data_IF_761907818183
#
_entry.id   IF_761907818183
#
_cell.length_a   1.000
_cell.length_b   1.000
_cell.length_c   1.000
_cell.angle_alpha   90.00
_cell.angle_beta   90.00
_cell.angle_gamma   90.00
#
_symmetry.space_group_name_H-M   'P 1'
#
loop_
_entity.id
_entity.type
_entity.pdbx_description
1 polymer ?
#
# COMPACT_ATOMS: atom_id res chain seq x y z
N UNK A 1 5.00 38.85 -0.45
CA UNK A 1 3.63 38.09 -0.60
C UNK A 1 2.58 38.87 -1.11
N UNK A 2 1.82 38.30 -2.27
CA UNK A 2 0.80 38.46 -2.92
C UNK A 2 -0.63 38.65 -1.96
N UNK A 3 -0.88 40.12 -1.70
CA UNK A 3 -2.05 40.29 -1.13
C UNK A 3 -2.97 39.89 -1.86
N UNK A 4 -4.55 39.67 -1.05
CA UNK A 4 -5.57 39.37 -1.62
C UNK A 4 -6.51 40.48 -2.65
N UNK A 5 -5.97 42.05 -2.38
CA UNK A 5 -6.41 42.78 -2.96
C UNK A 5 -5.65 43.13 -4.43
N UNK A 6 -4.20 42.63 -4.47
CA UNK A 6 -3.77 42.30 -5.76
C UNK A 6 -4.51 41.67 -6.66
N UNK A 7 -4.66 40.51 -5.85
CA UNK A 7 -5.68 39.54 -7.15
C UNK A 7 -7.15 40.69 -7.41
N UNK A 8 -7.36 40.73 -6.43
CA UNK A 8 -9.09 41.47 -7.00
C UNK A 8 -9.29 42.52 -7.57
N UNK A 9 -7.79 43.35 -7.48
CA UNK A 9 -7.15 44.32 -8.96
C UNK A 9 -7.07 43.58 -9.85
N UNK A 10 -6.36 42.38 -10.39
CA UNK A 10 -6.11 42.22 -11.19
C UNK A 10 -4.57 41.97 -11.33
N UNK A 11 -3.55 42.88 -10.71
CA UNK A 11 -2.40 42.73 -10.51
C UNK A 11 -1.58 41.84 -10.38
N UNK A 12 -2.03 41.04 -10.03
CA UNK A 12 -1.71 39.20 -10.30
C UNK A 12 -2.18 38.42 -11.00
N UNK A 13 -1.81 37.25 -11.68
CA UNK A 13 -2.38 35.98 -11.93
C UNK A 13 -3.43 35.45 -11.00
N UNK A 14 -4.39 34.91 -11.66
CA UNK A 14 -5.10 34.02 -10.70
C UNK A 14 -4.61 33.21 -10.29
N UNK A 15 -4.71 32.77 -8.99
CA UNK A 15 -3.98 31.08 -8.40
C UNK A 15 -4.90 30.15 -8.35
N UNK A 16 -5.86 29.75 -9.14
CA UNK A 16 -6.78 29.01 -9.34
C UNK A 16 -6.18 27.92 -10.34
N UNK A 17 -6.16 26.83 -10.12
CA UNK A 17 -5.77 25.81 -10.72
C UNK A 17 -6.10 24.79 -10.47
N UNK A 18 -6.96 24.63 -12.08
CA UNK A 18 -8.05 23.63 -12.13
C UNK A 18 -7.61 21.88 -12.80
N UNK A 19 -7.71 20.73 -12.37
CA UNK A 19 -7.54 19.65 -12.93
C UNK A 19 -7.86 19.93 -14.64
N UNK A 20 -7.01 19.47 -15.36
CA UNK A 20 -7.42 19.11 -16.50
C UNK A 20 -6.70 17.82 -16.74
N UNK A 21 -8.29 16.81 -16.76
CA UNK A 21 -8.26 15.67 -16.99
C UNK A 21 -7.90 15.32 -18.34
N UNK A 22 -6.92 13.91 -18.39
CA UNK A 22 -6.27 13.56 -19.63
C UNK A 22 -6.71 12.14 -20.06
N UNK A 23 -7.12 11.78 -21.08
CA UNK A 23 -7.62 10.51 -20.80
C UNK A 23 -6.88 9.53 -22.44
N UNK A 24 -5.74 10.11 -23.10
CA UNK A 24 -4.60 9.91 -23.64
C UNK A 24 -6.05 9.25 -25.24
N UNK A 25 -7.01 9.73 -25.04
CA UNK A 25 -7.85 9.82 -26.38
C UNK A 25 -8.05 11.02 -27.40
N UNK A 26 -7.62 12.43 -26.51
CA UNK A 26 -7.69 13.68 -27.35
C UNK A 26 -6.78 13.86 -28.33
N UNK A 27 -6.90 14.48 -29.10
CA UNK A 27 -6.19 15.05 -30.30
C UNK A 27 -5.18 15.80 -29.74
N UNK A 28 -4.21 16.28 -30.69
CA UNK A 28 -3.31 17.57 -30.44
C UNK A 28 -3.90 18.88 -30.18
N UNK A 29 -4.56 19.01 -31.41
CA UNK A 29 -5.66 20.58 -31.44
C UNK A 29 -6.43 20.12 -30.07
N UNK A 30 -7.33 19.41 -29.79
CA UNK A 30 -7.68 19.15 -28.75
C UNK A 30 -7.27 20.01 -27.30
N UNK A 31 -6.02 19.17 -27.28
CA UNK A 31 -5.36 19.21 -26.01
C UNK A 31 -5.05 20.55 -25.96
N UNK A 32 -4.36 21.80 -26.71
CA UNK A 32 -4.25 22.94 -27.01
C UNK A 32 -5.05 23.48 -26.96
N UNK A 33 -6.05 23.27 -27.41
CA UNK A 33 -7.40 24.32 -27.32
C UNK A 33 -8.12 24.28 -25.74
N UNK A 34 -8.07 22.96 -24.91
CA UNK A 34 -8.02 23.34 -23.55
C UNK A 34 -7.86 24.00 -22.59
N UNK A 35 -6.21 24.15 -22.77
CA UNK A 35 -5.20 25.11 -22.47
C UNK A 35 -5.76 26.41 -22.71
N UNK A 36 -5.99 26.97 -23.84
CA UNK A 36 -6.21 28.07 -24.03
C UNK A 36 -7.56 28.81 -23.67
N UNK A 37 -8.63 27.64 -23.60
CA UNK A 37 -10.33 27.88 -22.91
C UNK A 37 -9.68 28.17 -21.51
N UNK A 38 -8.46 27.35 -20.89
CA UNK A 38 -8.10 28.10 -19.26
C UNK A 38 -7.67 29.23 -19.06
N UNK A 39 -7.05 29.89 -20.03
CA UNK A 39 -6.01 30.79 -20.12
C UNK A 39 -7.00 32.00 -20.31
N UNK A 40 -8.21 31.88 -21.62
CA UNK A 40 -8.88 33.09 -21.92
C UNK A 40 -10.02 33.23 -20.83
N UNK A 41 -10.15 32.14 -19.25
CA UNK A 41 -10.97 32.11 -18.65
C UNK A 41 -10.05 33.27 -17.43
N UNK A 42 -9.07 33.52 -17.36
CA UNK A 42 -7.95 34.15 -16.88
C UNK A 42 -7.01 33.37 -15.77
N UNK A 43 -7.24 32.34 -15.70
CA UNK A 43 -6.55 31.37 -14.77
C UNK A 43 -5.12 31.45 -15.33
N UNK A 44 -4.26 31.70 -14.29
CA UNK A 44 -2.63 31.67 -15.00
C UNK A 44 -2.12 30.15 -14.27
N UNK A 45 -2.91 28.79 -13.97
CA UNK A 45 -2.12 27.85 -14.51
C UNK A 45 -3.34 26.45 -14.46
N UNK A 46 -2.80 25.54 -14.52
CA UNK A 46 -3.53 24.07 -14.81
C UNK A 46 -2.59 22.76 -14.01
N UNK A 47 -3.22 21.73 -13.44
CA UNK A 47 -3.03 20.21 -12.70
C UNK A 47 -3.57 19.47 -13.79
N UNK A 48 -2.15 18.85 -14.66
CA UNK A 48 -3.11 17.91 -15.75
C UNK A 48 -2.88 16.10 -14.83
N UNK A 49 -3.92 15.71 -14.85
CA UNK A 49 -4.29 14.61 -13.51
C UNK A 49 -4.68 13.36 -15.06
N UNK A 50 -3.79 12.02 -15.21
CA UNK A 50 -4.64 11.26 -15.80
C UNK A 50 -5.95 10.63 -15.47
N UNK A 51 -7.00 10.10 -16.07
CA UNK A 51 -8.23 10.15 -15.04
C UNK A 51 -9.34 9.24 -16.18
N UNK A 52 -9.23 7.72 -16.11
CA UNK A 52 -7.60 7.28 -16.86
C UNK A 52 -7.24 7.69 -18.00
N UNK A 53 -5.55 7.56 -17.62
CA UNK A 53 -5.55 7.78 -19.06
C UNK A 53 -4.64 6.37 -19.95
N UNK A 54 -5.18 6.34 -20.77
CA UNK A 54 -4.88 5.03 -21.64
C UNK A 54 -4.02 4.20 -21.74
N UNK A 55 -3.08 5.23 -21.43
CA UNK A 55 -1.66 4.62 -21.70
C UNK A 55 -0.31 5.59 -20.62
N UNK A 56 -1.46 5.50 -19.55
CA UNK A 56 -0.31 6.08 -18.56
C UNK A 56 0.64 5.49 -18.04
N UNK A 57 2.43 6.20 -17.47
CA UNK A 57 2.96 6.14 -17.87
C UNK A 57 4.03 5.57 -19.00
N UNK A 58 3.57 5.61 -19.79
CA UNK A 58 4.02 4.97 -21.48
C UNK A 58 4.13 6.14 -21.97
N UNK A 59 4.51 6.00 -23.72
CA UNK A 59 4.69 7.16 -24.59
C UNK A 59 3.65 7.87 -25.04
N UNK A 60 2.30 7.56 -25.05
CA UNK A 60 1.63 8.13 -25.35
C UNK A 60 0.79 9.43 -23.75
N UNK A 61 0.99 9.29 -22.49
CA UNK A 61 1.41 9.66 -21.40
C UNK A 61 2.27 10.96 -22.01
N UNK A 62 3.44 10.68 -21.97
CA UNK A 62 4.43 11.56 -22.21
C UNK A 62 4.25 12.53 -23.49
N UNK A 63 3.98 12.43 -24.62
CA UNK A 63 3.43 12.93 -25.51
C UNK A 63 2.56 13.92 -25.02
N UNK A 64 1.58 13.73 -24.74
CA UNK A 64 0.36 14.41 -24.12
C UNK A 64 1.02 15.38 -22.82
N UNK A 65 1.89 14.89 -22.20
CA UNK A 65 2.46 15.77 -21.42
C UNK A 65 3.44 17.11 -21.98
N UNK A 66 4.17 16.48 -23.16
CA UNK A 66 5.20 17.33 -23.52
C UNK A 66 4.29 18.14 -24.51
N UNK A 67 3.02 18.20 -25.39
CA UNK A 67 2.27 19.21 -26.13
C UNK A 67 1.42 20.18 -24.94
N UNK A 68 1.02 19.50 -23.83
CA UNK A 68 0.55 20.38 -22.81
C UNK A 68 1.41 21.70 -22.07
N UNK A 69 2.88 21.06 -21.82
CA UNK A 69 3.87 21.87 -21.41
C UNK A 69 3.89 22.76 -22.31
N UNK A 70 4.57 22.08 -23.94
CA UNK A 70 4.51 23.19 -24.89
C UNK A 70 3.60 24.21 -24.90
N UNK A 71 2.38 24.19 -24.88
CA UNK A 71 1.23 25.14 -25.59
C UNK A 71 1.35 26.01 -24.10
N UNK A 72 1.11 25.21 -22.38
CA UNK A 72 1.72 26.26 -21.46
C UNK A 72 2.45 27.50 -21.32
N UNK A 73 3.77 26.59 -22.14
CA UNK A 73 5.17 27.92 -22.16
C UNK A 73 4.74 28.91 -23.20
N UNK A 74 4.01 28.26 -24.67
CA UNK A 74 3.50 29.75 -25.64
C UNK A 74 2.39 30.31 -25.15
N UNK A 75 1.48 30.05 -24.07
CA UNK A 75 0.42 31.02 -23.27
C UNK A 75 0.78 31.43 -21.96
N UNK A 76 2.31 31.23 -21.32
CA UNK A 76 2.61 31.73 -20.42
C UNK A 76 1.82 31.50 -18.80
N UNK A 77 1.36 29.92 -19.20
CA UNK A 77 0.95 29.63 -17.81
C UNK A 77 1.94 28.75 -17.47
N UNK A 78 1.17 28.23 -15.97
CA UNK A 78 1.96 26.93 -15.05
C UNK A 78 1.52 26.35 -15.28
N UNK A 79 2.77 25.01 -15.35
CA UNK A 79 1.70 23.36 -15.32
C UNK A 79 2.03 22.50 -14.09
N UNK A 80 1.37 21.91 -13.64
CA UNK A 80 1.54 20.98 -12.64
C UNK A 80 0.96 19.90 -13.30
N UNK A 81 1.75 18.85 -12.44
CA UNK A 81 1.03 17.14 -12.71
C UNK A 81 1.13 16.36 -11.62
N UNK A 82 -0.32 15.70 -11.62
CA UNK A 82 -0.70 14.65 -10.61
C UNK A 82 0.04 13.55 -11.00
N UNK A 83 0.89 13.09 -10.14
CA UNK A 83 1.97 11.87 -10.62
C UNK A 83 0.87 10.94 -10.65
N UNK A 84 0.09 10.54 -10.03
CA UNK A 84 -0.70 9.07 -10.13
C UNK A 84 -2.18 9.29 -11.11
N UNK A 85 -2.31 8.32 -11.68
CA UNK A 85 -3.95 7.66 -11.80
C UNK A 85 -5.13 7.56 -11.44
N UNK A 86 -4.79 7.57 -9.93
CA UNK A 86 -5.85 7.44 -9.02
C UNK A 86 -5.24 7.24 -7.69
N UNK A 87 -5.93 7.94 -6.52
CA UNK A 87 -5.66 8.42 -4.60
C UNK A 87 -5.52 7.59 -4.08
N UNK A 88 -4.70 7.21 -3.46
CA UNK A 88 -3.75 8.28 -3.03
C UNK A 88 -2.59 7.85 -4.13
N UNK A 89 -1.05 8.62 -4.10
CA UNK A 89 -0.12 9.00 -4.90
C UNK A 89 0.69 7.35 -4.36
N UNK A 90 1.60 7.75 -5.25
CA UNK A 90 2.62 5.78 -5.16
C UNK A 90 1.79 4.62 -5.56
N UNK A 91 1.19 4.68 -6.55
CA UNK A 91 0.73 3.27 -6.75
C UNK A 91 0.74 3.34 -8.56
N UNK A 92 1.47 3.99 -9.22
CA UNK A 92 1.74 4.48 -10.67
C UNK A 92 0.95 3.51 -11.26
N UNK A 93 -0.11 3.33 -11.29
CA UNK A 93 -1.04 2.35 -12.35
C UNK A 93 -0.88 1.12 -12.00
N UNK A 94 -0.14 0.50 -10.73
CA UNK A 94 0.08 -0.88 -10.36
C UNK A 94 1.37 -1.11 -10.87
N UNK A 95 2.00 -0.14 -11.14
CA UNK A 95 3.77 -0.49 -11.95
C UNK A 95 4.94 -0.81 -10.91
N UNK A 96 4.53 -0.27 -9.69
CA UNK A 96 5.57 -0.88 -8.96
C UNK A 96 4.98 -2.01 -8.40
N UNK A 97 3.91 -2.44 -7.80
CA UNK A 97 3.45 -3.82 -7.71
C UNK A 97 3.92 -5.42 -8.57
N UNK A 98 3.69 -4.84 -10.07
CA UNK A 98 4.22 -5.54 -11.09
C UNK A 98 5.40 -5.54 -11.34
N UNK A 99 6.43 -4.31 -11.21
CA UNK A 99 7.93 -4.58 -11.31
C UNK A 99 8.63 -4.41 -10.42
N UNK A 100 8.34 -3.52 -9.32
CA UNK A 100 9.51 -3.71 -8.11
C UNK A 100 8.86 -3.87 -6.99
N UNK A 101 8.04 -5.29 -6.74
CA UNK A 101 7.06 -6.20 -5.69
C UNK A 101 7.58 -5.80 -4.42
N UNK A 102 9.43 -5.26 -4.23
CA UNK A 102 9.97 -5.64 -3.22
C UNK A 102 9.85 -4.07 -2.61
N UNK A 103 10.12 -3.05 -3.46
CA UNK A 103 9.63 -1.70 -3.12
C UNK A 103 8.10 -1.41 -1.95
N UNK A 104 6.77 -2.28 -2.73
CA UNK A 104 5.79 -1.98 -2.01
C UNK A 104 5.39 -2.03 -0.59
N UNK A 105 4.63 -1.41 0.20
CA UNK A 105 4.20 -1.08 1.57
C UNK A 105 4.01 -2.12 1.82
N UNK A 106 5.14 -2.42 3.03
CA UNK A 106 4.55 -3.55 4.87
C UNK A 106 4.05 -3.06 5.34
N UNK A 107 3.41 -3.76 5.78
CA UNK A 107 2.72 -4.19 6.91
C UNK A 107 3.44 -4.60 8.29
N UNK A 108 2.86 -4.15 9.52
CA UNK A 108 3.27 -5.07 10.76
C UNK A 108 1.69 -5.78 11.19
N UNK A 109 1.88 -7.04 10.91
CA UNK A 109 0.84 -7.74 11.66
C UNK A 109 0.94 -8.44 13.05
N UNK A 110 0.09 -8.44 13.90
CA UNK A 110 -0.07 -9.08 15.07
C UNK A 110 -1.14 -9.63 14.76
N UNK A 111 -1.35 -11.27 14.98
CA UNK A 111 -2.14 -12.44 15.45
C UNK A 111 -1.84 -12.48 16.71
N UNK A 112 -3.00 -12.82 17.44
CA UNK A 112 -3.10 -13.61 18.59
C UNK A 112 -4.46 -14.74 19.05
N UNK A 113 -3.41 -16.14 19.80
CA UNK A 113 -4.24 -17.10 20.32
C UNK A 113 -3.91 -16.84 21.28
N UNK A 114 -5.03 -17.36 22.38
CA UNK A 114 -5.46 -17.68 23.67
C UNK A 114 -5.32 -19.36 24.02
N UNK A 115 -4.73 -19.19 25.27
CA UNK A 115 -4.24 -20.62 25.93
C UNK A 115 -4.93 -20.49 27.35
N UNK A 116 -5.24 -21.83 27.55
CA UNK A 116 -5.47 -22.20 29.10
C UNK A 116 -4.55 -23.34 29.52
N UNK A 117 -3.35 -23.06 30.47
CA UNK A 117 -2.42 -24.23 30.48
C UNK A 117 -2.61 -24.38 32.18
N UNK A 118 -2.40 -25.30 32.78
CA UNK A 118 -0.65 -25.86 31.90
C UNK A 118 -1.22 -27.09 31.22
N UNK A 119 -0.12 -27.20 29.52
CA UNK A 119 0.02 -28.10 28.96
C UNK A 119 1.45 -28.26 28.91
N UNK A 120 2.08 -29.48 28.34
CA UNK A 120 3.00 -30.05 27.85
C UNK A 120 3.25 -30.47 26.37
N UNK A 121 4.64 -29.93 25.71
CA UNK A 121 4.64 -30.47 24.40
C UNK A 121 3.85 -29.60 23.54
N UNK A 122 3.37 -28.48 23.32
CA UNK A 122 2.32 -28.08 22.39
C UNK A 122 2.89 -27.53 21.28
N UNK A 123 1.89 -28.07 20.17
CA UNK A 123 2.76 -27.21 18.82
C UNK A 123 1.61 -26.37 18.57
N UNK A 124 1.86 -25.10 18.14
CA UNK A 124 1.09 -24.18 17.78
C UNK A 124 1.23 -23.67 15.95
N UNK A 125 0.58 -24.46 15.16
CA UNK A 125 0.56 -23.94 13.82
C UNK A 125 0.34 -22.68 13.44
N UNK A 126 1.35 -21.63 12.53
CA UNK A 126 1.58 -20.69 12.70
C UNK A 126 0.85 -19.98 11.16
N UNK A 127 0.90 -21.46 10.27
CA UNK A 127 0.37 -20.59 8.74
C UNK A 127 -1.02 -19.90 8.60
N UNK A 128 -1.78 -19.79 9.37
CA UNK A 128 -2.62 -18.54 9.97
C UNK A 128 -2.75 -17.09 9.95
N UNK A 129 -1.41 -17.01 10.08
CA UNK A 129 -1.33 -15.37 10.39
C UNK A 129 0.02 -14.88 9.00
N UNK A 130 -0.03 -15.85 8.05
CA UNK A 130 1.02 -15.51 6.80
C UNK A 130 -0.19 -15.42 5.86
N UNK A 131 -0.48 -14.01 5.26
CA UNK A 131 -1.15 -13.62 4.42
C UNK A 131 -0.99 -13.43 2.75
N UNK A 132 0.26 -13.86 3.10
CA UNK A 132 1.16 -13.46 1.38
C UNK A 132 2.29 -14.75 1.68
N UNK A 133 2.92 -15.06 0.23
CA UNK A 133 3.51 -15.98 0.28
C UNK A 133 5.07 -15.30 0.92
N UNK A 134 5.32 -13.75 0.56
CA UNK A 134 6.26 -13.37 1.29
C UNK A 134 6.19 -12.85 2.47
N UNK A 135 5.45 -12.96 3.24
CA UNK A 135 5.41 -12.39 4.64
C UNK A 135 6.40 -13.66 5.29
N UNK A 136 6.89 -12.39 6.48
CA UNK A 136 7.96 -13.15 6.88
C UNK A 136 7.31 -12.63 8.59
N UNK A 137 7.54 -14.01 9.39
CA UNK A 137 7.34 -13.93 11.13
C UNK A 137 8.71 -12.95 11.50
N UNK A 138 8.78 -12.18 12.34
CA UNK A 138 9.38 -11.17 13.36
C UNK A 138 9.92 -11.69 14.31
N UNK A 139 8.32 -12.12 15.02
CA UNK A 139 8.45 -12.99 17.07
C UNK A 139 7.37 -13.46 16.75
N UNK A 140 7.76 -14.32 17.97
CA UNK A 140 6.87 -15.17 18.71
C UNK A 140 6.78 -15.27 19.67
N UNK A 141 6.09 -14.78 20.72
CA UNK A 141 5.86 -14.26 22.17
C UNK A 141 4.72 -14.90 22.95
N UNK A 142 5.42 -15.65 24.22
CA UNK A 142 3.97 -15.85 24.59
C UNK A 142 3.97 -15.20 26.06
N UNK A 143 2.47 -14.68 25.79
CA UNK A 143 2.54 -13.73 27.46
C UNK A 143 1.12 -14.04 28.19
N UNK A 144 1.19 -14.06 29.90
CA UNK A 144 0.12 -14.13 30.87
C UNK A 144 -0.70 -13.21 30.43
N UNK A 145 -2.22 -13.88 30.34
CA UNK A 145 -2.89 -12.61 30.38
C UNK A 145 -3.28 -12.21 32.31
N UNK A 146 -3.61 -10.80 32.05
CA UNK A 146 -4.20 -10.30 33.78
C UNK A 146 -5.80 -10.01 33.50
N UNK A 147 -6.52 -9.64 32.28
CA UNK A 147 -7.55 -9.77 32.25
C UNK A 147 -7.88 -9.90 30.62
N UNK A 148 -9.50 -9.54 30.62
CA UNK A 148 -9.53 -9.86 29.07
C UNK A 148 -9.14 -8.47 28.21
N UNK A 149 -8.35 -9.30 27.41
CA UNK A 149 -7.29 -8.26 26.38
C UNK A 149 -6.38 -8.03 26.94
N UNK A 150 -5.68 -8.34 28.14
CA UNK A 150 -4.61 -7.48 29.07
C UNK A 150 -3.78 -8.77 28.93
N UNK A 151 -2.37 -8.20 29.07
CA UNK A 151 -1.41 -8.89 29.16
C UNK A 151 -0.15 -8.59 30.24
N UNK A 152 0.84 -9.24 31.36
CA UNK A 152 1.91 -9.20 31.85
C UNK A 152 2.79 -8.86 31.08
N UNK A 153 3.33 -7.81 30.87
CA UNK A 153 4.24 -8.13 29.60
C UNK A 153 5.91 -8.41 30.11
N UNK A 154 6.04 -8.49 31.55
CA UNK A 154 7.13 -9.15 32.05
C UNK A 154 6.90 -10.08 32.86
N UNK A 155 5.61 -10.84 31.81
CA UNK A 155 6.07 -12.82 31.73
C UNK A 155 6.06 -12.94 30.54
N UNK A 156 6.79 -12.27 29.26
CA UNK A 156 6.57 -12.60 28.20
C UNK A 156 7.91 -13.30 27.84
N UNK A 157 7.55 -14.73 27.28
CA UNK A 157 8.71 -15.60 26.92
C UNK A 157 8.86 -15.36 25.18
N UNK A 158 9.83 -15.70 25.03
CA UNK A 158 9.99 -15.33 23.27
C UNK A 158 10.46 -16.47 22.93
N UNK A 159 9.73 -16.92 22.25
CA UNK A 159 9.74 -18.31 21.31
C UNK A 159 10.08 -18.00 20.20
N UNK A 160 10.61 -16.88 19.42
CA UNK A 160 11.02 -17.00 17.90
C UNK A 160 11.68 -17.70 17.22
N UNK A 161 12.70 -18.20 18.34
CA UNK A 161 14.19 -19.25 17.60
C UNK A 161 13.69 -20.51 17.75
N UNK A 162 12.32 -20.71 18.27
CA UNK A 162 11.68 -22.04 18.33
C UNK A 162 10.78 -22.01 16.74
N UNK A 163 10.66 -21.24 16.03
CA UNK A 163 9.91 -21.90 14.96
C UNK A 163 10.55 -22.60 13.92
N UNK A 164 9.62 -23.42 13.77
CA UNK A 164 10.48 -23.96 12.43
C UNK A 164 9.64 -24.41 11.03
N UNK A 165 9.82 -24.76 10.03
CA UNK A 165 9.32 -24.48 8.74
C UNK A 165 9.06 -26.78 8.61
N UNK A 166 8.00 -27.08 8.08
CA UNK A 166 7.18 -28.27 7.88
C UNK A 166 6.83 -28.90 6.69
N UNK A 167 7.28 -29.54 6.11
CA UNK A 167 6.09 -29.98 4.96
C UNK A 167 4.92 -31.01 5.47
N UNK A 168 3.59 -31.07 5.84
CA UNK A 168 2.36 -31.25 5.84
C UNK A 168 1.88 -32.00 4.78
N UNK A 169 2.20 -33.36 4.65
CA UNK A 169 1.52 -34.35 3.85
C UNK A 169 0.14 -34.34 3.61
N UNK A 170 -0.54 -33.54 4.27
CA UNK A 170 -2.21 -33.16 4.30
C UNK A 170 -2.05 -32.29 3.44
N UNK A 171 -1.14 -31.12 2.71
CA UNK A 171 -0.72 -29.69 1.82
C UNK A 171 -1.89 -30.42 0.89
N UNK A 172 -3.19 -29.98 0.96
CA UNK A 172 -3.76 -30.12 -0.03
C UNK A 172 -5.81 -29.95 0.44
N UNK A 173 -5.41 -30.48 1.35
CA UNK A 173 -6.79 -30.47 2.42
C UNK A 173 -7.15 -29.41 2.94
N UNK A 174 -8.24 -28.80 2.62
CA UNK A 174 -9.06 -27.17 3.05
C UNK A 174 -9.88 -27.60 4.78
N UNK A 175 -8.95 -26.56 5.56
CA UNK A 175 -9.15 -26.83 6.93
C UNK A 175 -10.58 -26.43 6.83
N UNK A 176 -11.66 -27.14 7.33
CA UNK A 176 -13.02 -27.04 7.18
C UNK A 176 -13.48 -26.55 8.87
N UNK A 177 -14.14 -25.34 8.97
CA UNK A 177 -14.87 -25.21 10.18
C UNK A 177 -15.75 -26.28 10.62
N UNK A 178 -16.35 -26.59 11.94
CA UNK A 178 -17.19 -27.24 12.05
C UNK A 178 -18.18 -27.73 11.74
N UNK A 179 -18.82 -26.84 10.89
CA UNK A 179 -20.02 -26.25 9.81
C UNK A 179 -19.52 -26.12 8.37
N UNK A 180 -18.44 -27.36 8.38
CA UNK A 180 -18.21 -27.24 7.02
C UNK A 180 -17.65 -26.09 6.15
N UNK A 181 -17.45 -25.17 6.49
CA UNK A 181 -17.53 -23.49 5.37
C UNK A 181 -14.98 -23.72 5.57
N UNK A 182 -14.72 -23.54 4.79
CA UNK A 182 -13.72 -22.99 4.54
C UNK A 182 -13.05 -21.84 5.40
N UNK A 183 -11.79 -22.36 6.42
CA UNK A 183 -11.74 -21.25 7.34
C UNK A 183 -10.39 -20.27 6.75
N UNK A 184 -11.15 -19.14 6.99
CA UNK A 184 -10.16 -18.09 6.52
C UNK A 184 -8.67 -18.02 6.81
N UNK A 185 -8.12 -17.71 5.52
CA UNK A 185 -6.25 -18.13 5.56
C UNK A 185 -5.84 -18.82 5.30
N UNK A 186 -6.49 -20.02 5.22
CA UNK A 186 -5.75 -21.16 4.27
C UNK A 186 -5.10 -20.74 3.28
N UNK A 187 -3.64 -20.66 2.92
CA UNK A 187 -2.81 -20.32 2.00
C UNK A 187 -2.77 -21.80 1.40
N UNK A 188 -3.18 -22.27 0.13
CA UNK A 188 -3.27 -23.94 -0.66
C UNK A 188 -1.78 -24.16 -0.85
N UNK A 189 -0.79 -23.38 -0.98
CA UNK A 189 0.26 -23.88 -1.47
C UNK A 189 1.45 -23.09 0.00
N UNK A 190 2.74 -23.80 0.16
CA UNK A 190 3.44 -23.23 0.69
C UNK A 190 3.60 -24.31 1.96
N UNK A 191 4.85 -24.51 2.74
CA UNK A 191 5.50 -24.78 3.62
C UNK A 191 4.51 -24.43 5.07
N UNK A 192 4.11 -25.73 6.07
CA UNK A 192 3.68 -25.31 7.07
C UNK A 192 4.28 -24.53 8.24
N UNK A 193 4.50 -23.49 8.97
CA UNK A 193 5.26 -22.99 9.96
C UNK A 193 4.25 -23.58 11.08
N UNK A 194 5.09 -23.58 12.33
CA UNK A 194 4.89 -23.89 13.96
C UNK A 194 5.75 -23.35 14.54
N UNK A 195 5.34 -23.65 15.83
CA UNK A 195 6.31 -23.62 17.60
C UNK A 195 5.78 -24.54 18.27
N UNK A 196 6.91 -25.22 19.00
CA UNK A 196 6.59 -25.83 19.97
C UNK A 196 6.96 -25.52 21.10
N UNK A 197 6.62 -25.39 22.27
CA UNK A 197 6.34 -24.64 23.90
C UNK A 197 5.82 -25.13 24.70
N UNK A 198 6.33 -25.73 25.77
CA UNK A 198 5.56 -25.89 27.19
C UNK A 198 4.46 -24.42 27.69
N UNK A 199 3.44 -24.95 28.31
CA UNK A 199 2.43 -24.00 28.37
C UNK A 199 2.17 -23.86 29.95
N UNK A 200 3.13 -22.65 30.91
CA UNK A 200 2.66 -23.33 32.40
C UNK A 200 1.22 -22.83 32.62
N UNK A 201 0.78 -22.94 34.00
CA UNK A 201 -0.40 -23.00 34.67
C UNK A 201 -0.88 -21.41 34.60
N UNK A 202 -2.48 -21.33 34.22
CA UNK A 202 -2.67 -19.94 33.65
C UNK A 202 -3.41 -19.48 32.41
N UNK A 203 -3.30 -18.81 32.00
CA UNK A 203 -4.47 -17.87 31.05
C UNK A 203 -3.36 -17.08 30.19
N UNK A 204 -2.75 -17.83 28.84
CA UNK A 204 -1.81 -16.96 28.34
C UNK A 204 -1.97 -16.88 26.34
N UNK A 205 -1.46 -15.65 26.19
CA UNK A 205 -1.62 -15.14 25.02
C UNK A 205 -0.31 -15.56 23.80
N UNK A 206 -0.44 -16.16 22.91
CA UNK A 206 1.00 -16.45 21.87
C UNK A 206 0.55 -15.22 21.25
N UNK A 207 1.26 -14.15 20.95
CA UNK A 207 1.41 -13.62 19.79
C UNK A 207 2.22 -13.69 18.65
N UNK A 208 2.01 -13.91 17.44
CA UNK A 208 2.92 -14.03 16.07
C UNK A 208 2.52 -12.55 15.04
N UNK A 209 4.16 -12.09 15.72
CA UNK A 209 3.69 -10.69 14.65
C UNK A 209 4.73 -11.08 13.20
N UNK A 210 4.30 -10.83 12.68
CA UNK A 210 4.66 -10.92 10.91
C UNK A 210 4.53 -9.54 9.80
N UNK A 211 5.77 -9.66 9.33
CA UNK A 211 5.69 -8.57 7.90
C UNK A 211 5.20 -9.07 7.27
N UNK A 212 4.36 -8.03 6.25
CA UNK A 212 3.43 -8.81 5.38
C UNK A 212 2.83 -7.49 4.45
N UNK A 213 2.79 -7.78 3.11
CA UNK A 213 2.68 -6.92 2.26
C UNK A 213 0.81 -7.26 1.76
N UNK A 214 0.02 -7.82 2.65
CA UNK A 214 -1.32 -7.39 3.24
C UNK A 214 -1.38 -7.14 4.40
N UNK A 215 -2.56 -6.50 4.62
CA UNK A 215 -3.31 -6.02 5.92
C UNK A 215 -3.23 -4.51 6.49
N UNK A 216 -3.09 -3.97 5.30
CA UNK A 216 -3.61 -2.62 5.62
C UNK A 216 -5.22 -2.25 4.68
N UNK A 217 -5.22 -0.95 4.37
CA UNK A 217 -6.80 -1.12 3.64
C UNK A 217 -6.22 -1.36 2.62
N UNK A 218 -7.18 -2.31 1.44
CA UNK A 218 -7.53 -2.34 0.54
C UNK A 218 -6.66 -1.60 -0.90
N UNK A 219 -7.37 -0.51 -0.60
CA UNK A 219 -6.93 0.51 -1.50
C UNK A 219 -4.93 0.87 -1.43
N UNK A 220 -4.87 0.51 -0.37
CA UNK A 220 -3.53 1.09 -0.78
C UNK A 220 -1.81 -0.32 -0.69
N UNK A 221 -2.84 -1.58 -0.77
CA UNK A 221 -1.97 -2.53 -1.40
C UNK A 221 -1.64 -2.94 -2.62
N UNK A 222 -0.05 -2.65 -2.36
CA UNK A 222 1.13 -2.43 -3.54
C UNK A 222 1.10 -1.06 -4.39
N UNK A 223 1.08 -0.37 -3.15
CA UNK A 223 1.65 1.08 -2.78
C UNK A 223 3.12 1.27 -2.53
N UNK A 224 3.33 2.02 -3.23
CA UNK A 224 5.85 2.17 -2.58
C UNK A 224 5.36 2.46 -0.54
N UNK A 225 6.37 2.23 -0.82
CA UNK A 225 6.53 2.00 0.60
C UNK A 225 7.58 3.60 0.80
N UNK A 226 6.69 4.87 1.87
CA UNK A 226 7.43 5.89 1.64
C UNK A 226 8.63 5.68 2.74
N UNK A 227 8.94 5.33 3.49
CA UNK A 227 10.24 4.85 4.24
C UNK A 227 11.12 4.48 3.24
N UNK A 228 11.07 4.10 2.59
CA UNK A 228 12.06 4.40 1.58
C UNK A 228 12.94 5.09 0.78
N UNK A 229 13.62 5.59 0.69
CA UNK A 229 14.72 6.40 -0.46
C UNK A 229 14.87 6.63 -1.61
N UNK A 230 14.59 5.34 -2.24
CA UNK A 230 14.23 4.84 -3.30
C UNK A 230 12.90 5.62 -4.10
N UNK A 231 11.68 5.54 -3.68
CA UNK A 231 10.66 6.73 -3.61
C UNK A 231 10.89 8.15 -4.09
N UNK A 232 11.79 8.55 -3.67
CA UNK A 232 12.31 9.66 -4.16
C UNK A 232 12.86 9.69 -5.90
N UNK A 233 13.86 8.56 -6.10
CA UNK A 233 14.09 8.21 -7.67
C UNK A 233 13.10 7.73 -8.99
N UNK A 234 12.09 6.96 -7.66
CA UNK A 234 10.81 6.15 -8.86
C UNK A 234 10.32 7.38 -9.76
N UNK A 235 9.96 8.74 -9.06
CA UNK A 235 9.12 9.63 -9.35
C UNK A 235 10.18 10.55 -10.72
N UNK A 236 10.88 10.64 -10.55
CA UNK A 236 12.22 11.55 -11.27
C UNK A 236 13.37 10.31 -12.43
N UNK A 237 12.57 9.58 -12.45
CA UNK A 237 13.30 8.67 -13.31
C UNK A 237 12.41 8.28 -14.81
N UNK A 238 11.11 8.22 -14.28
CA UNK A 238 10.13 8.43 -15.68
C UNK A 238 9.64 9.91 -16.30
N UNK A 239 10.55 10.97 -16.01
CA UNK A 239 10.63 12.24 -16.73
C UNK A 239 12.13 12.17 -17.51
#
# INVERSE_FOLDING_TARGET
MKSVCDVLHGQTPNALYPFLWVHGVESEEELRREVQKIRESGIGGFCVEARPHKDFNGPGWFRDLALLLDEAKRTGMEMWILDDSHFPTGFADGAVKREHPELCKKFLCCKTLDYAGPMENMTAVLKYALRDPRDKILAVTLSRKTAFETIDPTTTIDLTDKVYTFEDARTGEIMLSSMGQPLPGNPKEGPCVAVDFDLPDGQWTLNVITVSYKGGEKQTEGYLNPLRSEEHTSELQSL
#
